data_IF_562124640851
#
_entry.id   IF_562124640851
#
_cell.length_a   1.000
_cell.length_b   1.000
_cell.length_c   1.000
_cell.angle_alpha   90.00
_cell.angle_beta   90.00
_cell.angle_gamma   90.00
#
_symmetry.space_group_name_H-M   'P 1'
#
loop_
_entity.id
_entity.type
_entity.pdbx_description
1 polymer ?
#
# COMPACT_ATOMS: atom_id res chain seq x y z
N UNK A 1 2.22 -22.91 -11.31
CA UNK A 1 1.57 -21.83 -12.45
C UNK A 1 1.37 -20.43 -11.64
N UNK A 2 1.76 -19.39 -11.81
CA UNK A 2 0.98 -18.29 -11.11
C UNK A 2 -0.07 -17.62 -11.86
N UNK A 3 -1.16 -17.19 -11.14
CA UNK A 3 -2.25 -16.39 -11.44
C UNK A 3 -1.40 -15.07 -11.35
N UNK A 4 -1.46 -14.00 -12.27
CA UNK A 4 -1.38 -12.87 -12.61
C UNK A 4 -2.32 -12.14 -12.74
N UNK A 5 -2.46 -10.85 -11.83
CA UNK A 5 -3.29 -9.73 -11.92
C UNK A 5 -2.81 -8.80 -12.23
N UNK A 6 -2.97 -7.98 -13.26
CA UNK A 6 -2.26 -6.99 -14.00
C UNK A 6 -2.70 -5.56 -13.82
N UNK A 7 -2.59 -4.34 -14.16
CA UNK A 7 -2.96 -4.00 -14.55
C UNK A 7 -4.60 -2.98 -13.55
N UNK A 8 -4.71 -3.23 -12.53
CA UNK A 8 -6.02 -4.18 -12.18
C UNK A 8 -5.68 -2.58 -11.49
N UNK A 9 -6.85 -1.93 -10.88
CA UNK A 9 -7.39 -0.84 -9.43
C UNK A 9 -8.56 -1.31 -8.69
N UNK A 10 -8.16 -1.41 -7.36
CA UNK A 10 -8.59 -1.56 -6.28
C UNK A 10 -9.59 -0.94 -5.84
N UNK A 11 -11.16 -0.47 -5.04
CA UNK A 11 -11.44 0.90 -4.92
C UNK A 11 -11.69 1.07 -3.27
N UNK A 12 -11.75 1.44 -2.73
CA UNK A 12 -11.93 1.79 -1.40
C UNK A 12 -13.16 0.69 -0.48
N UNK A 13 -12.02 -0.11 0.70
CA UNK A 13 -13.27 -0.53 0.84
C UNK A 13 -12.50 -2.06 0.56
N UNK A 14 -12.29 -2.54 -0.42
CA UNK A 14 -11.48 -3.53 -0.83
C UNK A 14 -10.58 -4.55 0.62
N UNK A 15 -10.87 -5.05 0.54
CA UNK A 15 -10.31 -6.26 1.56
C UNK A 15 -9.68 -7.90 1.25
N UNK A 16 -8.54 -8.03 0.68
CA UNK A 16 -7.72 -8.98 0.45
C UNK A 16 -6.77 -9.79 1.17
N UNK A 17 -6.81 -11.03 1.26
CA UNK A 17 -6.77 -12.15 2.24
C UNK A 17 -5.12 -12.97 1.48
N UNK A 18 -4.58 -12.25 1.72
CA UNK A 18 -3.04 -13.51 1.55
C UNK A 18 -2.77 -14.45 2.41
N UNK A 19 -2.92 -15.58 2.16
CA UNK A 19 -2.77 -17.04 3.36
C UNK A 19 -1.70 -18.06 2.63
N UNK A 20 -1.34 -18.93 3.22
CA UNK A 20 -0.98 -20.48 2.41
C UNK A 20 -1.23 -20.27 1.05
N UNK A 21 -0.61 -21.15 0.04
CA UNK A 21 -1.16 -21.08 -1.13
C UNK A 21 -1.07 -19.44 -2.29
N UNK A 22 -1.04 -18.80 -1.62
CA UNK A 22 -0.98 -17.61 -2.26
C UNK A 22 0.20 -17.13 -2.99
N UNK A 23 1.78 -17.76 -2.90
CA UNK A 23 2.31 -17.60 -3.83
C UNK A 23 2.11 -18.27 -4.82
N UNK A 24 1.24 -18.62 -5.51
CA UNK A 24 0.77 -18.34 -6.50
C UNK A 24 0.42 -17.52 -7.40
N UNK A 25 -0.08 -16.31 -6.94
CA UNK A 25 -0.48 -14.92 -6.63
C UNK A 25 0.30 -13.92 -7.04
N UNK A 26 0.26 -13.10 -7.95
CA UNK A 26 1.21 -12.20 -8.02
C UNK A 26 0.32 -10.77 -8.66
N UNK A 27 0.66 -9.71 -7.84
CA UNK A 27 -0.21 -8.26 -8.34
C UNK A 27 1.37 -7.50 -9.04
N UNK A 28 0.46 -6.91 -10.30
CA UNK A 28 2.01 -6.58 -11.06
C UNK A 28 1.24 -4.91 -11.78
N UNK A 29 1.49 -4.07 -11.36
CA UNK A 29 1.16 -2.54 -11.72
C UNK A 29 0.04 -2.09 -11.10
N UNK A 30 -0.53 -2.70 -10.12
CA UNK A 30 -1.76 -2.52 -9.37
C UNK A 30 -1.95 -1.62 -8.85
N UNK A 31 -3.13 -0.52 -8.97
CA UNK A 31 -3.28 0.16 -7.52
C UNK A 31 -4.48 -0.09 -6.45
N UNK A 32 -3.95 0.11 -5.50
CA UNK A 32 -5.18 0.30 -4.12
C UNK A 32 -5.27 1.24 -3.42
N UNK A 33 -6.32 1.60 -3.36
CA UNK A 33 -7.43 2.73 -2.83
C UNK A 33 -7.72 2.77 -1.27
N UNK A 34 -7.56 2.90 -0.28
CA UNK A 34 -8.16 2.42 0.55
C UNK A 34 -7.97 1.29 0.89
N UNK A 35 -8.81 0.65 1.43
CA UNK A 35 -8.67 -1.08 2.10
C UNK A 35 -7.88 -1.52 2.91
N UNK A 36 -7.90 -2.85 2.78
CA UNK A 36 -7.22 -3.82 3.49
C UNK A 36 -6.61 -4.77 3.03
N UNK A 37 -5.59 -5.12 3.05
CA UNK A 37 -4.41 -6.54 3.21
C UNK A 37 -4.04 -7.07 4.50
N UNK A 38 -4.47 -8.14 4.73
CA UNK A 38 -4.42 -9.07 5.95
C UNK A 38 -3.51 -10.30 5.21
N UNK A 39 -2.50 -10.18 5.86
CA UNK A 39 -1.20 -11.08 5.84
C UNK A 39 -1.86 -12.57 6.87
N UNK A 40 -1.70 -13.53 6.06
CA UNK A 40 -1.91 -14.96 7.09
C UNK A 40 -0.37 -15.19 7.69
N UNK A 41 0.27 -15.54 8.21
CA UNK A 41 1.57 -15.94 9.12
C UNK A 41 1.93 -17.23 7.58
N UNK A 42 3.35 -16.99 7.78
CA UNK A 42 4.51 -17.83 6.57
C UNK A 42 4.53 -17.31 5.07
N UNK A 43 3.46 -15.90 4.85
CA UNK A 43 4.10 -15.81 3.71
C UNK A 43 6.14 -15.04 3.29
N UNK A 44 6.63 -15.63 2.20
CA UNK A 44 7.83 -15.19 2.07
C UNK A 44 8.04 -15.40 1.24
N UNK A 45 7.45 -14.80 -0.16
CA UNK A 45 7.28 -14.20 -1.63
C UNK A 45 7.09 -13.16 -1.90
N UNK A 46 7.12 -12.87 -3.31
CA UNK A 46 6.54 -11.48 -4.00
C UNK A 46 5.61 -11.44 -3.98
N UNK A 47 4.48 -11.09 -3.85
CA UNK A 47 3.11 -10.94 -4.09
C UNK A 47 2.84 -9.38 -4.43
N UNK A 48 3.53 -8.95 -4.47
CA UNK A 48 3.82 -7.25 -5.10
C UNK A 48 4.44 -6.77 -5.85
N UNK A 49 3.90 -6.28 -7.71
CA UNK A 49 5.28 -5.65 -7.89
C UNK A 49 4.60 -4.43 -8.24
N UNK A 50 5.46 -3.12 -8.57
CA UNK A 50 5.44 -2.51 -9.21
C UNK A 50 3.46 -1.85 -8.95
N UNK A 51 3.38 -1.82 -7.76
CA UNK A 51 1.78 -1.49 -6.62
C UNK A 51 2.21 -0.23 -6.53
N UNK A 52 0.87 0.41 -6.45
CA UNK A 52 0.58 1.32 -5.63
C UNK A 52 -0.47 1.60 -4.56
N UNK A 53 0.24 1.78 -3.44
CA UNK A 53 -1.00 1.44 -2.16
C UNK A 53 -1.33 2.98 -1.84
N UNK A 54 -2.25 3.55 -1.57
CA UNK A 54 -2.92 5.13 -0.95
C UNK A 54 -3.64 4.76 -0.31
N UNK A 55 -3.68 4.97 1.29
CA UNK A 55 -4.09 5.11 2.31
C UNK A 55 -4.55 3.24 2.95
N UNK A 56 -3.89 2.59 2.11
CA UNK A 56 -4.34 0.83 2.13
C UNK A 56 -3.86 0.65 3.18
N UNK A 57 -4.38 -0.15 4.43
CA UNK A 57 -3.55 -0.91 5.99
C UNK A 57 -3.50 -2.34 5.03
N UNK A 58 -2.02 -2.36 5.80
CA UNK A 58 -1.84 -3.99 6.09
C UNK A 58 -1.62 -4.34 7.34
N UNK A 59 -2.38 -5.84 7.55
CA UNK A 59 -2.20 -6.42 9.00
C UNK A 59 -2.02 -7.71 8.78
N UNK A 60 -1.60 -8.09 10.11
CA UNK A 60 -0.48 -9.20 10.55
C UNK A 60 0.97 -9.28 9.89
N UNK A 61 1.68 -8.68 9.11
CA UNK A 61 2.20 -8.23 8.36
C UNK A 61 2.88 -6.63 7.65
N UNK A 62 4.12 -6.32 7.33
CA UNK A 62 4.36 -4.98 6.72
C UNK A 62 4.60 -5.51 5.44
N UNK A 63 4.82 -4.27 4.25
CA UNK A 63 5.70 -4.74 3.21
C UNK A 63 6.77 -4.48 3.37
N UNK A 64 7.35 -5.76 2.76
CA UNK A 64 8.50 -6.05 2.81
C UNK A 64 9.54 -6.00 1.56
N UNK A 65 10.47 -5.98 1.35
CA UNK A 65 11.40 -6.30 0.00
C UNK A 65 11.22 -7.77 -0.42
N UNK A 66 10.74 -8.72 0.24
CA UNK A 66 10.64 -10.32 -0.05
C UNK A 66 9.27 -10.40 -0.83
N UNK A 67 8.00 -9.05 0.14
CA UNK A 67 6.59 -9.55 -0.44
C UNK A 67 6.14 -8.53 -1.39
N UNK A 68 7.12 -7.21 -1.29
CA UNK A 68 7.16 -6.38 -2.37
C UNK A 68 8.31 -5.61 -3.11
N UNK A 69 8.16 -5.72 -4.40
CA UNK A 69 9.54 -5.27 -5.40
C UNK A 69 8.72 -3.82 -5.84
N UNK A 70 9.61 -2.80 -5.93
CA UNK A 70 9.18 -1.81 -6.81
C UNK A 70 7.77 -1.06 -6.24
N UNK A 71 7.39 -1.35 -5.17
CA UNK A 71 5.74 -0.75 -5.27
C UNK A 71 6.63 0.62 -4.22
N UNK A 72 5.02 1.44 -3.84
CA UNK A 72 5.25 2.27 -3.29
C UNK A 72 3.86 2.41 -2.41
N UNK A 73 4.19 2.82 -1.25
CA UNK A 73 2.68 3.27 -0.41
C UNK A 73 2.86 4.29 0.14
N UNK A 74 1.73 5.19 0.30
CA UNK A 74 1.49 6.62 0.61
C UNK A 74 0.49 6.33 1.49
N UNK A 75 0.40 6.56 2.53
CA UNK A 75 -0.61 6.58 4.05
C UNK A 75 -1.30 7.89 3.84
N UNK A 76 -2.50 7.47 3.27
CA UNK A 76 -4.20 8.52 3.18
C UNK A 76 -3.64 9.44 4.32
N UNK A 77 -3.27 10.95 3.29
CA UNK A 77 -3.55 11.83 3.96
C UNK A 77 -4.62 11.94 4.69
N UNK A 78 -5.33 11.76 5.81
CA UNK A 78 -6.17 12.27 6.87
C UNK A 78 -5.96 13.88 6.62
N UNK A 79 -7.21 14.99 6.19
CA UNK A 79 -6.96 15.79 5.76
C UNK A 79 -6.38 16.81 7.37
N UNK A 80 -5.51 16.30 7.96
CA UNK A 80 -5.71 17.31 9.05
C UNK A 80 -3.57 17.82 8.90
N UNK A 81 -3.36 17.01 7.85
CA UNK A 81 -1.68 17.90 7.97
C UNK A 81 -1.54 18.99 7.01
N UNK A 82 -2.72 19.74 6.53
CA UNK A 82 -2.75 21.19 5.28
C UNK A 82 -2.60 22.18 6.64
N UNK A 83 -2.57 22.14 7.55
CA UNK A 83 -2.73 23.40 8.82
C UNK A 83 -1.44 23.83 9.37
N UNK A 84 -0.73 22.48 9.25
CA UNK A 84 0.74 23.28 9.86
C UNK A 84 1.59 23.53 8.85
N UNK A 85 2.02 23.71 8.09
CA UNK A 85 2.59 24.34 7.08
C UNK A 85 2.36 25.51 6.91
N UNK A 86 1.57 26.38 7.31
CA UNK A 86 1.64 27.90 7.41
C UNK A 86 1.60 28.76 8.54
N UNK A 87 2.89 28.61 9.24
CA UNK A 87 4.04 28.88 10.45
C UNK A 87 4.76 28.93 10.47
N UNK A 88 5.43 29.85 9.42
CA UNK A 88 6.90 29.84 10.00
C UNK A 88 7.38 31.37 9.22
N UNK A 89 7.36 32.23 10.15
CA UNK A 89 8.28 33.32 10.80
C UNK A 89 8.78 34.06 9.33
N UNK A 90 7.35 35.23 8.71
CA UNK A 90 7.79 36.53 8.17
C UNK A 90 8.18 37.49 9.50
N UNK A 91 9.36 37.57 9.65
CA UNK A 91 9.88 38.74 11.03
C UNK A 91 9.61 40.36 10.27
N UNK A 92 8.69 40.79 9.93
CA UNK A 92 8.25 42.49 9.71
C UNK A 92 9.58 43.36 10.46
N UNK A 93 10.64 43.60 10.01
CA UNK A 93 11.25 44.89 10.01
C UNK A 93 10.90 46.19 9.21
N UNK A 94 10.50 47.11 10.73
CA UNK A 94 10.47 48.30 10.28
C UNK A 94 12.20 49.25 10.09
#
# INVERSE_FOLDING_TARGET
>A
MRAIIEDTWFPAGTRIRIGQGSDELLFIRCSFEGGEIVFEREVDRTIFSQCIFRGTRFIGQTLCDRIASACSAVAGETEDTAAQTASRHGRFRR
#
